data_IF_417500323820
#
_entry.id   IF_417500323820
#
_cell.length_a   1.000
_cell.length_b   1.000
_cell.length_c   1.000
_cell.angle_alpha   90.00
_cell.angle_beta   90.00
_cell.angle_gamma   90.00
#
_symmetry.space_group_name_H-M   'P 1'
#
loop_
_entity.id
_entity.type
_entity.pdbx_description
1 polymer ?
#
# COMPACT_ATOMS: atom_id res chain seq x y z
N UNK A 1 -29.79 -48.81 32.14
CA UNK A 1 -29.74 -47.65 32.96
C UNK A 1 -28.31 -46.85 33.15
N UNK A 2 -27.91 -46.24 32.37
CA UNK A 2 -26.84 -45.55 32.53
C UNK A 2 -26.64 -44.31 31.53
N UNK A 3 -27.56 -43.54 31.38
CA UNK A 3 -27.88 -42.02 30.59
C UNK A 3 -27.89 -40.57 31.16
N UNK A 4 -27.04 -40.81 32.66
CA UNK A 4 -27.17 -39.39 33.02
C UNK A 4 -25.83 -38.39 33.70
N UNK A 5 -24.82 -39.07 33.62
CA UNK A 5 -23.45 -38.79 33.79
C UNK A 5 -22.71 -37.72 33.41
N UNK A 6 -23.01 -37.60 31.71
CA UNK A 6 -22.75 -37.26 30.94
C UNK A 6 -22.97 -35.77 30.60
N UNK A 7 -23.97 -35.45 31.21
CA UNK A 7 -24.93 -34.02 30.97
C UNK A 7 -24.58 -32.80 32.13
N UNK A 8 -24.27 -33.41 32.95
CA UNK A 8 -24.05 -32.50 33.97
C UNK A 8 -22.13 -31.70 34.09
N UNK A 9 -21.34 -32.70 33.47
CA UNK A 9 -20.24 -32.39 33.23
C UNK A 9 -20.14 -31.03 32.34
N UNK A 10 -21.07 -31.40 31.17
CA UNK A 10 -20.68 -29.89 30.05
C UNK A 10 -21.34 -28.82 30.56
N UNK A 11 -22.83 -28.92 31.10
CA UNK A 11 -23.21 -27.71 31.70
C UNK A 11 -22.76 -26.72 33.17
N UNK A 12 -21.69 -27.53 33.67
CA UNK A 12 -20.97 -26.50 34.74
C UNK A 12 -19.41 -25.89 33.79
N UNK A 13 -19.06 -26.34 33.09
CA UNK A 13 -18.16 -26.10 31.84
C UNK A 13 -18.77 -24.38 31.36
N UNK A 14 -19.89 -24.32 30.48
CA UNK A 14 -20.35 -23.54 30.25
C UNK A 14 -20.51 -21.98 30.78
N UNK A 15 -21.15 -22.64 32.37
CA UNK A 15 -21.50 -21.28 33.47
C UNK A 15 -19.99 -20.60 33.61
N UNK A 16 -19.46 -21.66 34.16
CA UNK A 16 -17.69 -20.84 34.14
C UNK A 16 -17.19 -20.44 33.38
N UNK A 17 -17.33 -20.96 31.64
CA UNK A 17 -17.02 -19.99 30.43
C UNK A 17 -18.03 -18.29 30.40
N UNK A 18 -18.96 -18.94 30.80
CA UNK A 18 -19.97 -17.21 30.77
C UNK A 18 -19.28 -16.28 32.22
N UNK A 19 -18.85 -16.66 33.27
CA UNK A 19 -18.01 -16.13 34.33
C UNK A 19 -16.93 -14.98 34.11
N UNK A 20 -16.42 -16.08 33.14
CA UNK A 20 -15.04 -15.85 32.88
C UNK A 20 -15.11 -14.39 31.50
N UNK A 21 -16.38 -14.23 31.05
CA UNK A 21 -16.22 -12.95 30.51
C UNK A 21 -16.57 -11.99 30.88
N UNK A 22 -17.17 -11.60 32.21
CA UNK A 22 -17.58 -10.34 33.09
C UNK A 22 -15.60 -10.30 33.90
N UNK A 23 -14.97 -11.67 34.19
CA UNK A 23 -13.72 -10.98 34.78
C UNK A 23 -12.77 -10.61 33.35
N UNK A 24 -12.53 -9.71 33.50
CA UNK A 24 -11.45 -9.11 32.34
C UNK A 24 -9.97 -9.59 32.81
N UNK A 25 -8.62 -9.86 32.19
CA UNK A 25 -7.92 -10.69 32.10
C UNK A 25 -6.75 -9.23 33.22
N UNK A 26 -5.49 -9.77 34.04
CA UNK A 26 -5.05 -8.55 34.22
C UNK A 26 -4.23 -7.69 33.76
N UNK A 27 -4.15 -7.74 32.49
CA UNK A 27 -3.49 -6.87 31.63
C UNK A 27 -4.30 -6.52 30.65
N UNK A 28 -5.66 -6.68 30.55
CA UNK A 28 -6.80 -5.69 29.46
C UNK A 28 -7.29 -4.66 30.15
N UNK A 29 -6.70 -4.33 31.67
CA UNK A 29 -7.10 -3.17 31.75
C UNK A 29 -6.77 -1.28 31.53
N UNK A 30 -5.30 -1.75 30.96
CA UNK A 30 -4.80 -0.62 30.32
C UNK A 30 -3.71 -1.37 29.21
N UNK A 31 -3.22 -0.24 28.41
CA UNK A 31 -2.15 -0.17 27.44
C UNK A 31 -3.55 -1.00 26.30
N UNK A 32 -2.55 -1.25 25.01
CA UNK A 32 -2.97 -2.04 23.60
C UNK A 32 -4.00 -3.06 23.76
N UNK A 33 -3.67 -3.84 24.83
CA UNK A 33 -4.91 -5.30 24.79
C UNK A 33 -6.30 -4.68 25.25
N UNK A 34 -6.12 -3.13 25.98
CA UNK A 34 -7.72 -2.57 26.62
C UNK A 34 -8.23 -1.95 25.64
N UNK A 35 -7.78 -1.89 23.94
CA UNK A 35 -8.29 -0.56 22.99
C UNK A 35 -9.49 -1.85 22.17
N UNK A 36 -10.63 -1.35 21.82
CA UNK A 36 -11.46 -1.96 21.49
C UNK A 36 -11.18 -2.74 19.48
N UNK A 37 -9.59 -1.36 19.07
CA UNK A 37 -9.54 -1.70 17.62
C UNK A 37 -8.05 -2.94 18.16
N UNK A 38 -7.74 -3.12 19.49
CA UNK A 38 -6.91 -4.65 19.43
C UNK A 38 -6.94 -5.79 18.94
N UNK A 39 -6.90 -6.56 18.12
CA UNK A 39 -6.70 -7.43 17.42
C UNK A 39 -5.18 -8.77 17.49
N UNK A 40 -5.60 -9.73 17.93
CA UNK A 40 -4.93 -10.59 18.20
C UNK A 40 -3.71 -11.19 16.95
N UNK A 41 -2.65 -11.39 16.78
CA UNK A 41 -2.14 -11.77 15.99
C UNK A 41 -1.87 -13.03 15.02
N UNK A 42 -2.55 -14.00 16.32
CA UNK A 42 -2.58 -15.07 15.53
C UNK A 42 -4.14 -15.42 14.77
N UNK A 43 -4.33 -15.87 13.97
CA UNK A 43 -5.79 -15.64 13.35
C UNK A 43 -5.75 -17.46 12.99
N UNK A 44 -7.47 -18.02 12.87
CA UNK A 44 -7.83 -19.32 12.91
C UNK A 44 -6.70 -19.43 11.61
N UNK A 45 -6.83 -21.12 12.25
CA UNK A 45 -6.10 -21.87 11.01
C UNK A 45 -7.28 -22.21 9.77
N UNK A 46 -8.49 -21.68 10.32
CA UNK A 46 -9.77 -22.24 9.55
C UNK A 46 -9.81 -20.38 8.51
N UNK A 47 -9.29 -19.56 9.24
CA UNK A 47 -9.22 -17.81 8.58
C UNK A 47 -8.68 -17.67 7.35
N UNK A 48 -7.09 -18.26 7.76
CA UNK A 48 -5.75 -18.06 7.33
C UNK A 48 -5.57 -18.60 6.14
N UNK A 49 -5.60 -18.42 5.04
CA UNK A 49 -4.74 -19.21 3.95
C UNK A 49 -5.86 -20.86 3.63
N UNK A 50 -7.13 -20.43 3.38
CA UNK A 50 -8.33 -21.49 3.17
C UNK A 50 -7.60 -22.15 1.99
N UNK A 51 -7.62 -21.77 0.91
CA UNK A 51 -7.35 -21.91 -0.21
C UNK A 51 -5.65 -22.05 -0.18
N UNK A 52 -5.00 -23.35 -0.45
CA UNK A 52 -3.28 -23.09 -0.56
C UNK A 52 -3.29 -22.38 -1.90
N UNK A 53 -2.18 -21.90 -1.85
CA UNK A 53 -2.01 -21.03 -3.09
C UNK A 53 -1.85 -21.59 -4.86
N UNK A 54 -1.77 -23.18 -4.80
CA UNK A 54 -1.37 -23.91 -5.65
C UNK A 54 -2.50 -24.89 -6.58
N UNK A 55 -3.67 -24.84 -5.51
CA UNK A 55 -5.06 -25.15 -5.51
C UNK A 55 -6.28 -24.32 -6.32
N UNK A 56 -5.93 -24.73 -7.79
CA UNK A 56 -7.14 -23.94 -8.67
C UNK A 56 -8.22 -25.02 -8.68
N UNK A 57 -9.17 -24.15 -7.82
CA UNK A 57 -10.56 -25.37 -8.26
C UNK A 57 -11.58 -24.61 -9.11
N UNK A 58 -11.84 -23.33 -9.43
CA UNK A 58 -13.06 -22.74 -9.92
C UNK A 58 -12.29 -21.91 -11.11
N UNK A 59 -12.90 -21.56 -12.19
CA UNK A 59 -12.71 -20.64 -13.43
C UNK A 59 -12.15 -19.54 -13.12
N UNK A 60 -12.96 -18.66 -11.65
CA UNK A 60 -12.34 -17.93 -10.81
C UNK A 60 -11.38 -17.68 -10.71
N UNK A 61 -10.33 -19.08 -10.09
CA UNK A 61 -9.28 -19.00 -9.59
C UNK A 61 -8.37 -18.70 -10.14
N UNK A 62 -8.09 -18.82 -11.77
CA UNK A 62 -7.66 -18.81 -13.06
C UNK A 62 -7.38 -17.18 -13.28
N UNK A 63 -6.13 -16.91 -12.74
CA UNK A 63 -5.82 -14.73 -13.13
C UNK A 63 -5.28 -15.76 -14.86
N UNK A 64 -5.85 -14.66 -15.14
CA UNK A 64 -5.88 -14.06 -16.67
C UNK A 64 -4.81 -13.13 -16.50
N UNK A 65 -3.37 -12.87 -16.45
CA UNK A 65 -2.52 -11.75 -16.81
C UNK A 65 -2.33 -11.25 -18.27
N UNK A 66 -2.93 -9.54 -18.22
CA UNK A 66 -2.89 -9.29 -19.43
C UNK A 66 -1.35 -9.27 -19.79
N UNK A 67 -0.95 -9.48 -20.94
CA UNK A 67 0.54 -9.10 -21.10
C UNK A 67 0.90 -8.35 -22.36
N UNK A 68 0.06 -7.41 -23.16
CA UNK A 68 -0.80 -6.37 -24.12
C UNK A 68 -1.71 -5.65 -23.91
N UNK A 69 -1.75 -4.47 -24.39
CA UNK A 69 -2.92 -3.86 -24.60
C UNK A 69 -3.50 -4.10 -25.81
N UNK A 70 -4.75 -4.24 -25.79
CA UNK A 70 -5.92 -4.67 -26.97
C UNK A 70 -5.42 -4.06 -28.33
N UNK A 71 -4.86 -3.02 -27.74
CA UNK A 71 -5.16 -1.96 -29.22
C UNK A 71 -3.79 -2.54 -29.91
N UNK A 72 -2.89 -2.96 -29.09
CA UNK A 72 -1.52 -3.62 -29.73
C UNK A 72 -1.49 -5.11 -30.15
N UNK A 73 -2.82 -5.66 -29.90
CA UNK A 73 -2.90 -6.85 -30.29
C UNK A 73 -2.59 -7.29 -31.85
N UNK A 74 -3.35 -6.36 -32.13
CA UNK A 74 -3.24 -6.40 -33.97
C UNK A 74 -2.87 -5.57 -34.45
N UNK A 75 -2.82 -4.24 -34.02
CA UNK A 75 -1.91 -3.39 -34.70
C UNK A 75 -0.46 -3.56 -34.31
N UNK A 76 -0.13 -4.32 -34.84
CA UNK A 76 1.57 -4.97 -34.45
C UNK A 76 2.95 -3.69 -34.86
N UNK A 77 2.40 -2.67 -35.28
CA UNK A 77 3.29 -1.90 -36.11
C UNK A 77 3.99 -1.23 -34.65
N UNK A 78 5.38 -1.75 -34.88
CA UNK A 78 6.78 -1.30 -33.52
C UNK A 78 7.06 -0.03 -34.12
N UNK A 79 7.41 0.31 -35.13
CA UNK A 79 7.95 1.98 -34.82
C UNK A 79 7.40 3.33 -34.43
N UNK A 80 6.10 3.21 -34.54
CA UNK A 80 5.26 3.81 -33.38
C UNK A 80 5.28 3.63 -32.17
N UNK A 81 5.55 2.22 -31.57
CA UNK A 81 5.30 2.12 -30.49
C UNK A 81 7.24 2.47 -29.36
N UNK A 82 8.23 2.47 -30.37
CA UNK A 82 9.92 2.16 -30.31
C UNK A 82 9.83 3.06 -29.38
N UNK A 83 9.70 3.25 -28.18
CA UNK A 83 10.21 4.72 -27.23
C UNK A 83 11.48 4.49 -26.71
N UNK A 84 12.25 3.27 -27.29
CA UNK A 84 14.19 3.21 -27.39
C UNK A 84 14.47 4.14 -28.38
N UNK A 85 14.38 3.55 -29.28
CA UNK A 85 15.06 4.38 -30.28
C UNK A 85 14.28 5.79 -30.88
N UNK A 86 12.82 6.24 -30.74
CA UNK A 86 12.41 6.93 -30.93
C UNK A 86 12.71 8.14 -29.78
N UNK A 87 13.82 8.59 -30.16
CA UNK A 87 14.54 9.50 -29.07
C UNK A 87 15.75 10.72 -30.17
N UNK A 88 15.31 11.98 -29.78
CA UNK A 88 15.84 13.26 -30.83
C UNK A 88 17.87 12.89 -30.43
N UNK A 89 18.08 12.90 -31.76
CA UNK A 89 19.48 12.72 -31.63
C UNK A 89 20.34 13.75 -30.96
N UNK A 90 21.54 13.15 -30.46
CA UNK A 90 21.90 14.04 -29.36
C UNK A 90 22.88 15.25 -30.48
N UNK A 91 22.52 15.96 -30.32
CA UNK A 91 23.14 17.43 -30.51
C UNK A 91 24.41 18.18 -29.78
N UNK A 92 25.62 18.17 -30.55
CA UNK A 92 26.70 18.74 -30.09
C UNK A 92 26.81 20.01 -30.84
N UNK A 93 27.02 21.03 -29.83
CA UNK A 93 27.36 22.30 -30.59
C UNK A 93 28.53 23.32 -29.75
N UNK A 94 29.80 23.58 -29.99
CA UNK A 94 30.85 23.76 -29.84
C UNK A 94 30.63 25.40 -29.44
N UNK A 95 30.74 25.80 -28.03
CA UNK A 95 31.05 27.33 -27.58
C UNK A 95 32.31 27.61 -27.67
N UNK A 96 32.92 28.98 -28.37
CA UNK A 96 33.78 29.89 -28.39
C UNK A 96 33.57 30.99 -27.06
N UNK A 97 35.01 31.55 -26.98
CA UNK A 97 34.80 32.83 -26.44
C UNK A 97 34.19 33.70 -26.91
N UNK A 98 33.97 34.01 -28.06
CA UNK A 98 33.11 35.15 -28.93
C UNK A 98 31.60 34.62 -28.46
N UNK A 99 31.18 33.63 -28.59
CA UNK A 99 29.86 33.09 -28.51
C UNK A 99 29.68 33.29 -27.16
N UNK A 100 30.30 33.08 -25.88
CA UNK A 100 29.85 32.89 -24.21
C UNK A 100 30.29 34.92 -24.36
N UNK A 101 31.24 35.34 -24.75
CA UNK A 101 31.38 37.08 -24.78
C UNK A 101 29.72 37.51 -24.90
N UNK A 102 29.35 37.45 -26.33
CA UNK A 102 27.88 37.41 -26.69
C UNK A 102 26.85 37.11 -25.38
N UNK A 103 26.45 35.94 -25.31
CA UNK A 103 26.06 35.30 -24.26
C UNK A 103 25.73 36.31 -22.75
N UNK A 104 26.72 36.72 -22.20
CA UNK A 104 27.05 37.06 -21.39
C UNK A 104 27.02 38.80 -21.20
N UNK A 105 26.95 39.43 -22.14
CA UNK A 105 26.81 40.32 -22.43
C UNK A 105 24.85 40.88 -22.91
N UNK A 106 24.38 39.64 -23.07
CA UNK A 106 22.61 39.94 -23.71
C UNK A 106 22.04 39.60 -22.41
N UNK A 107 22.56 38.82 -21.26
CA UNK A 107 22.24 37.75 -20.39
C UNK A 107 22.17 38.74 -18.95
N UNK A 108 20.11 39.22 -18.87
CA UNK A 108 20.00 39.93 -17.93
C UNK A 108 19.13 38.78 -16.95
N UNK A 109 19.29 39.12 -15.53
CA UNK A 109 18.24 38.04 -14.74
C UNK A 109 17.53 38.78 -14.23
N UNK A 110 15.99 37.92 -13.88
CA UNK A 110 14.83 38.85 -13.12
C UNK A 110 14.84 37.69 -11.85
N UNK A 111 15.15 38.42 -10.71
CA UNK A 111 15.08 37.54 -9.41
C UNK A 111 13.43 36.61 -9.38
N UNK A 112 12.19 36.96 -10.38
CA UNK A 112 11.24 35.92 -9.66
C UNK A 112 11.05 34.96 -10.95
N UNK A 113 12.21 34.90 -11.56
CA UNK A 113 12.18 34.11 -12.95
C UNK A 113 13.17 33.33 -13.42
N UNK A 114 14.64 33.54 -13.21
CA UNK A 114 15.51 33.35 -13.78
C UNK A 114 16.65 32.29 -12.65
N UNK A 115 16.56 32.22 -11.15
CA UNK A 115 16.87 31.93 -10.09
C UNK A 115 15.25 30.50 -9.99
N UNK A 116 16.64 29.41 -10.01
CA UNK A 116 15.76 28.18 -9.50
C UNK A 116 14.99 27.93 -8.07
N UNK A 117 13.70 27.60 -8.27
CA UNK A 117 13.05 27.43 -7.31
C UNK A 117 13.38 26.97 -6.16
N UNK A 118 13.93 27.30 -4.63
CA UNK A 118 13.73 26.13 -4.04
C UNK A 118 12.66 25.37 -3.39
N UNK A 119 12.82 23.88 -3.25
CA UNK A 119 11.64 22.90 -3.12
C UNK A 119 12.06 23.34 -1.30
N UNK A 120 10.77 24.35 -1.23
CA UNK A 120 10.41 24.91 0.52
C UNK A 120 9.86 23.31 0.86
N UNK A 121 9.82 23.09 1.61
CA UNK A 121 9.25 22.11 2.69
C UNK A 121 8.29 23.31 3.68
N UNK A 122 7.07 23.05 4.14
CA UNK A 122 6.60 23.77 5.50
C UNK A 122 6.47 22.89 6.24
N UNK A 123 6.44 24.06 7.10
CA UNK A 123 6.55 22.65 9.09
C UNK A 123 5.27 22.37 9.12
N UNK A 124 5.09 21.31 9.52
CA UNK A 124 3.74 20.40 10.07
C UNK A 124 3.44 19.98 11.06
N UNK A 125 2.98 20.14 11.47
CA UNK A 125 2.21 19.78 13.38
C UNK A 125 1.36 18.21 12.62
N UNK A 126 2.35 17.40 12.91
CA UNK A 126 1.42 15.96 12.48
C UNK A 126 0.40 15.63 13.71
N UNK A 127 -0.83 14.81 13.54
CA UNK A 127 -1.50 14.29 14.57
C UNK A 127 -2.10 13.32 13.52
N UNK A 128 -2.10 12.15 14.92
CA UNK A 128 -2.07 10.77 15.27
C UNK A 128 -3.54 10.46 14.15
N UNK A 129 -4.47 10.94 14.58
CA UNK A 129 -5.77 10.36 13.86
C UNK A 129 -6.26 11.91 13.21
N UNK A 130 -6.06 12.77 12.45
CA UNK A 130 -6.69 13.61 11.96
C UNK A 130 -7.03 13.02 10.36
N UNK A 131 -6.54 12.52 9.89
CA UNK A 131 -6.17 12.06 8.40
C UNK A 131 -7.16 10.63 8.33
N UNK A 132 -8.68 10.85 7.98
CA UNK A 132 -9.38 9.89 7.81
C UNK A 132 -9.92 9.08 9.35
N UNK A 133 -9.69 9.88 9.81
CA UNK A 133 -9.74 9.44 11.78
C UNK A 133 -9.06 8.50 12.00
N UNK A 134 -8.09 8.20 11.69
CA UNK A 134 -6.74 7.18 12.09
C UNK A 134 -6.44 5.73 11.23
N UNK A 135 -7.97 5.94 10.18
CA UNK A 135 -8.11 5.00 9.40
C UNK A 135 -8.09 5.26 8.03
N UNK A 136 -7.88 4.53 6.79
CA UNK A 136 -7.59 5.17 5.48
C UNK A 136 -8.40 3.80 4.61
N UNK A 137 -9.49 4.27 4.06
CA UNK A 137 -10.18 3.48 3.07
C UNK A 137 -9.32 2.80 2.12
#
# INVERSE_FOLDING_TARGET
MASAASSAAGAGKSLFQGLRRFLKKPWEFTGPCASPEYRSALPGALEYRVKCPATVRDDRDVAIVPTSDPETVYDIKYYTRDRRRDRPPVRRTLLRKPDLERYMAAKQFDPAKDFPVPYVNTTVEEDDNTIGGGYQK
#
